data_IF_701251603730
#
_entry.id   IF_701251603730
#
_cell.length_a   1.000
_cell.length_b   1.000
_cell.length_c   1.000
_cell.angle_alpha   90.00
_cell.angle_beta   90.00
_cell.angle_gamma   90.00
#
_symmetry.space_group_name_H-M   'P 1'
#
loop_
_entity.id
_entity.type
_entity.pdbx_description
1 polymer ?
#
# COMPACT_ATOMS: atom_id res chain seq x y z
N UNK A 1 18.67 2.67 -12.51
CA UNK A 1 18.54 3.87 -11.34
C UNK A 1 16.81 3.40 -10.80
N UNK A 2 16.82 3.69 -9.56
CA UNK A 2 15.91 3.29 -9.13
C UNK A 2 14.70 4.57 -9.10
N UNK A 3 13.17 4.28 -8.97
CA UNK A 3 12.64 5.08 -9.21
C UNK A 3 11.06 4.98 -8.16
N UNK A 4 10.50 6.29 -7.42
CA UNK A 4 9.88 6.31 -6.58
C UNK A 4 8.54 6.39 -7.40
N UNK A 5 7.20 5.31 -7.33
CA UNK A 5 6.12 4.98 -7.66
C UNK A 5 5.05 5.15 -6.33
N UNK A 6 4.01 6.21 -6.72
CA UNK A 6 3.63 6.20 -6.10
C UNK A 6 2.35 5.36 -5.73
N UNK A 7 1.27 5.16 -4.69
CA UNK A 7 0.85 4.11 -4.47
C UNK A 7 -0.41 4.33 -3.48
N UNK A 8 -1.40 4.85 -4.88
CA UNK A 8 -2.77 5.79 -3.65
C UNK A 8 -3.55 4.26 -3.75
N UNK A 9 -3.81 3.10 -3.80
CA UNK A 9 -4.87 2.48 -3.74
C UNK A 9 -4.57 2.02 -2.27
N UNK A 10 -5.56 1.84 -1.61
CA UNK A 10 -5.43 1.31 -0.29
C UNK A 10 -6.47 0.04 0.43
N UNK A 11 -6.67 -0.81 -0.68
CA UNK A 11 -7.92 -1.80 -0.79
C UNK A 11 -7.27 -2.85 -1.86
N UNK A 12 -7.33 -4.32 -1.54
CA UNK A 12 -7.12 -5.13 -2.26
C UNK A 12 -8.27 -5.41 -3.91
N UNK A 13 -7.57 -5.97 -4.92
CA UNK A 13 -8.49 -6.00 -5.87
C UNK A 13 -9.40 -7.38 -5.83
N UNK A 14 -10.42 -7.20 -5.94
CA UNK A 14 -10.98 -8.29 -6.15
C UNK A 14 -10.96 -9.12 -7.08
N UNK A 15 -10.45 -10.14 -7.40
CA UNK A 15 -10.02 -11.35 -8.97
C UNK A 15 -11.19 -12.53 -8.50
N UNK A 16 -12.31 -12.38 -9.82
CA UNK A 16 -13.20 -13.99 -9.75
C UNK A 16 -11.97 -14.98 -10.69
N UNK A 17 -11.60 -16.03 -10.16
CA UNK A 17 -11.24 -17.46 -10.91
C UNK A 17 -12.22 -18.28 -11.28
N UNK A 18 -12.87 -18.42 -12.01
CA UNK A 18 -14.18 -19.28 -11.70
C UNK A 18 -14.78 -19.12 -10.94
N UNK A 19 -15.47 -19.99 -10.18
CA UNK A 19 -16.22 -20.00 -9.08
C UNK A 19 -15.58 -19.46 -7.64
N UNK A 20 -14.39 -19.49 -7.56
CA UNK A 20 -13.36 -19.02 -6.42
C UNK A 20 -12.94 -17.53 -6.46
N UNK A 21 -12.80 -16.70 -5.52
CA UNK A 21 -12.66 -14.89 -5.06
C UNK A 21 -10.97 -14.97 -4.72
N UNK A 22 -10.37 -14.48 -5.50
CA UNK A 22 -8.91 -13.75 -4.83
C UNK A 22 -8.84 -12.68 -4.62
N UNK A 23 -7.92 -12.06 -2.92
CA UNK A 23 -7.70 -10.67 -3.22
C UNK A 23 -6.59 -10.72 -3.37
N UNK A 24 -6.03 -9.75 -4.60
CA UNK A 24 -4.92 -9.26 -4.82
C UNK A 24 -4.34 -7.98 -4.24
N UNK A 25 -3.10 -8.07 -3.36
CA UNK A 25 -2.55 -6.68 -2.65
C UNK A 25 -2.82 -5.81 -3.55
N UNK A 26 -3.39 -4.68 -2.87
CA UNK A 26 -3.51 -3.59 -3.67
C UNK A 26 -2.83 -2.05 -2.81
N UNK A 27 -2.72 -2.13 -1.65
CA UNK A 27 -1.90 -0.94 -0.63
C UNK A 27 -0.32 -1.35 -0.44
N UNK A 28 0.16 -1.94 -1.37
CA UNK A 28 1.80 -2.48 -1.27
C UNK A 28 2.50 -2.80 0.44
N UNK A 29 1.32 -3.51 1.21
CA UNK A 29 1.85 -3.60 2.81
C UNK A 29 1.80 -5.20 2.94
N UNK A 30 1.39 -6.09 2.77
CA UNK A 30 1.19 -7.12 2.47
C UNK A 30 2.43 -7.87 2.55
N UNK A 31 2.61 -8.85 3.46
CA UNK A 31 3.99 -9.89 3.67
C UNK A 31 3.54 -11.25 3.04
N UNK A 32 2.70 -11.61 2.28
CA UNK A 32 2.12 -12.40 1.10
C UNK A 32 1.79 -11.97 -0.10
N UNK A 33 2.71 -11.18 -0.50
CA UNK A 33 3.01 -10.32 -1.76
C UNK A 33 2.58 -12.02 -2.62
N UNK A 34 1.56 -11.95 -3.97
CA UNK A 34 0.70 -10.81 -4.65
C UNK A 34 -0.45 -10.82 -3.73
N UNK A 35 -0.96 -11.70 -2.93
CA UNK A 35 -2.16 -11.82 -2.13
C UNK A 35 -2.82 -10.69 -1.27
N UNK A 36 -3.47 -10.54 -0.74
CA UNK A 36 -4.37 -9.60 -0.09
C UNK A 36 -3.94 -10.54 2.00
N UNK A 37 -3.30 -9.83 2.80
CA UNK A 37 -3.12 -10.77 3.99
C UNK A 37 -4.08 -10.06 5.24
N UNK A 38 -4.75 -8.78 4.91
CA UNK A 38 -4.87 -7.90 5.61
C UNK A 38 -4.48 -7.17 5.90
N UNK A 39 -3.40 -6.51 5.87
CA UNK A 39 -2.34 -5.19 6.14
C UNK A 39 -2.99 -4.08 5.31
N UNK A 40 -3.99 -4.41 4.39
CA UNK A 40 -4.59 -2.88 4.38
C UNK A 40 -5.52 -2.14 5.05
N UNK A 41 -5.48 -2.74 5.88
CA UNK A 41 -6.40 -2.07 7.36
C UNK A 41 -5.66 -0.90 7.85
N UNK A 42 -4.38 -1.05 7.95
CA UNK A 42 -3.30 0.14 8.30
C UNK A 42 -3.21 1.47 7.25
N UNK A 43 -4.16 1.14 6.36
CA UNK A 43 -4.16 2.27 5.45
C UNK A 43 -5.21 3.05 5.28
N UNK A 44 -6.30 2.75 5.80
CA UNK A 44 -7.51 2.98 5.88
C UNK A 44 -7.89 4.45 6.68
N UNK A 45 -7.20 5.16 7.28
CA UNK A 45 -7.02 6.14 7.81
C UNK A 45 -6.17 6.87 7.71
N UNK A 46 -5.43 6.69 6.13
CA UNK A 46 -4.39 7.81 5.41
C UNK A 46 -5.62 9.00 4.79
N UNK A 47 -4.84 9.90 5.48
CA UNK A 47 -5.73 11.49 4.90
C UNK A 47 -5.06 11.39 3.76
N UNK A 48 -4.95 13.19 3.13
CA UNK A 48 -4.51 13.27 1.97
C UNK A 48 -2.69 13.77 2.35
N UNK A 49 -1.67 12.76 2.10
CA UNK A 49 -0.66 13.26 2.41
C UNK A 49 0.19 11.91 2.12
N UNK A 50 2.06 11.76 2.31
CA UNK A 50 2.66 10.41 1.83
C UNK A 50 2.87 9.81 2.82
N UNK A 51 2.21 8.68 3.14
CA UNK A 51 2.73 7.95 4.26
C UNK A 51 3.82 6.68 3.67
N UNK A 52 4.94 6.82 4.46
CA UNK A 52 6.25 5.83 4.42
C UNK A 52 6.19 4.67 5.68
N UNK A 53 6.01 3.51 5.16
CA UNK A 53 6.24 2.19 5.79
C UNK A 53 7.63 1.89 5.78
N UNK A 54 8.10 1.52 6.96
CA UNK A 54 9.65 0.85 7.30
C UNK A 54 9.50 -0.33 7.18
N UNK A 55 10.35 -1.22 6.94
CA UNK A 55 10.45 -2.69 7.07
C UNK A 55 9.94 -3.54 8.38
N UNK A 56 9.57 -2.63 9.12
CA UNK A 56 9.12 -2.89 10.68
C UNK A 56 7.40 -3.10 10.66
N UNK A 57 6.95 -1.96 9.55
CA UNK A 57 5.57 -1.82 9.21
C UNK A 57 4.88 -0.19 10.47
N UNK A 58 6.06 0.19 10.85
CA UNK A 58 6.05 1.47 11.58
C UNK A 58 5.62 2.50 10.30
N UNK A 59 4.63 3.57 10.28
CA UNK A 59 4.16 4.22 9.50
C UNK A 59 4.72 5.99 10.04
N UNK A 60 5.28 6.31 9.03
CA UNK A 60 5.76 7.96 8.82
C UNK A 60 4.92 8.76 8.01
N UNK A 61 4.14 9.97 8.23
CA UNK A 61 3.61 10.64 7.09
C UNK A 61 4.61 11.88 6.81
N UNK A 62 5.20 12.28 5.51
CA UNK A 62 6.23 13.02 5.16
C UNK A 62 4.99 13.99 3.95
N UNK A 63 5.45 15.31 4.28
CA UNK A 63 4.89 16.63 4.08
C UNK A 63 5.68 16.67 2.75
N UNK A 64 7.00 16.11 2.31
CA UNK A 64 7.41 17.13 0.97
C UNK A 64 8.61 15.76 0.50
N UNK A 65 8.54 15.13 -0.57
CA UNK A 65 9.54 14.38 -1.23
C UNK A 65 10.87 15.30 -1.44
N UNK A 66 10.77 16.19 -2.16
CA UNK A 66 11.23 17.38 -2.80
C UNK A 66 11.51 18.39 -1.82
N UNK A 67 12.61 18.44 -1.08
CA UNK A 67 13.21 19.63 -0.63
C UNK A 67 13.86 20.98 -1.97
N UNK A 68 12.78 21.74 -2.01
CA UNK A 68 12.80 22.92 -2.87
C UNK A 68 13.75 23.35 -2.21
N UNK A 69 15.30 24.35 -2.95
CA UNK A 69 16.19 24.54 -2.67
C UNK A 69 15.45 25.66 -2.41
#
# INVERSE_FOLDING_TARGET
MSRIVLHERNRPYVVKVGDKEVHICGCGLSDNKPYCDGHHMKTVDEGQGIFLYDKNGNRVEVNSFYDNP
#
